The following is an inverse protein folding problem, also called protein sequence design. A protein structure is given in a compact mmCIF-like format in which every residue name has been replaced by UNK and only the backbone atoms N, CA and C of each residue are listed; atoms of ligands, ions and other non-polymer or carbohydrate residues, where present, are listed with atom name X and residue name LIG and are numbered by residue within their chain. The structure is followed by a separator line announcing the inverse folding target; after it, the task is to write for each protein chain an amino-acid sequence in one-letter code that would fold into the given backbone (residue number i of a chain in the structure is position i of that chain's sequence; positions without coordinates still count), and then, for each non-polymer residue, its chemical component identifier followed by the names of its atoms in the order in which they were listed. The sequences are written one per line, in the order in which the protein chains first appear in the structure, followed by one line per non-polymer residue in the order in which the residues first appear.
data_IF_486769757928
#
_entry.id   IF_486769757928
#
_cell.length_a   1.000
_cell.length_b   1.000
_cell.length_c   1.000
_cell.angle_alpha   90.00
_cell.angle_beta   90.00
_cell.angle_gamma   90.00
#
_symmetry.space_group_name_H-M   'P 1'
#
loop_
_entity.id
_entity.type
_entity.pdbx_description
1 polymer ?
#
# COMPACT_ATOMS: atom_id res chain seq x y z
N UNK A 1 9.50 60.06 -11.04
CA UNK A 1 10.32 59.06 -11.09
C UNK A 1 10.51 57.92 -9.94
N UNK A 2 9.89 57.68 -9.79
CA UNK A 2 9.48 56.19 -9.04
C UNK A 2 8.60 55.17 -9.17
N UNK A 3 8.71 54.53 -10.27
CA UNK A 3 7.08 53.18 -10.55
C UNK A 3 8.55 52.15 -10.98
N UNK A 4 9.48 52.32 -11.56
CA UNK A 4 10.34 51.20 -12.15
C UNK A 4 10.83 49.84 -11.16
N UNK A 5 10.83 50.19 -9.62
CA UNK A 5 11.52 49.03 -8.71
C UNK A 5 10.35 48.81 -8.23
N UNK A 6 9.22 49.24 -7.78
CA UNK A 6 8.16 48.38 -7.70
C UNK A 6 7.80 47.71 -8.65
N UNK A 7 7.71 47.42 -9.89
CA UNK A 7 7.50 46.97 -11.11
C UNK A 7 8.59 45.36 -11.17
N UNK A 8 9.58 45.92 -11.21
CA UNK A 8 10.47 44.65 -11.08
C UNK A 8 10.12 43.92 -9.65
N UNK A 9 9.81 43.92 -8.66
CA UNK A 9 9.69 43.58 -7.20
C UNK A 9 8.69 42.98 -7.29
N UNK A 10 7.15 43.89 -8.01
CA UNK A 10 6.39 42.51 -8.56
C UNK A 10 5.92 41.60 -9.60
N UNK A 11 7.09 41.37 -10.73
CA UNK A 11 7.55 40.80 -11.38
C UNK A 11 8.13 39.47 -11.04
N UNK A 12 9.08 39.96 -9.67
CA UNK A 12 10.23 38.73 -8.95
C UNK A 12 8.93 38.13 -8.28
N UNK A 13 8.43 38.81 -7.34
CA UNK A 13 6.98 38.00 -6.38
C UNK A 13 6.44 37.01 -7.54
N UNK A 14 6.02 37.90 -8.73
CA UNK A 14 5.33 36.62 -9.55
C UNK A 14 6.12 35.27 -9.90
N UNK A 15 7.06 36.04 -10.53
CA UNK A 15 8.05 34.78 -11.02
C UNK A 15 8.54 33.82 -9.75
N UNK A 16 8.54 33.97 -8.91
CA UNK A 16 8.82 33.14 -7.35
C UNK A 16 7.77 32.74 -6.96
N UNK A 17 6.39 33.23 -6.74
CA UNK A 17 4.71 32.76 -6.44
C UNK A 17 4.12 31.61 -7.67
N UNK A 18 4.72 32.02 -8.86
CA UNK A 18 4.67 30.91 -9.71
C UNK A 18 5.22 29.45 -9.77
N UNK A 19 6.26 29.81 -9.19
CA UNK A 19 6.71 28.46 -8.57
C UNK A 19 5.94 27.59 -7.69
N UNK A 20 4.89 28.07 -7.47
CA UNK A 20 4.07 26.58 -6.41
C UNK A 20 4.48 25.22 -7.90
N UNK A 21 5.68 24.60 -6.97
CA UNK A 21 5.98 23.59 -8.10
C UNK A 21 4.67 22.34 -7.37
N UNK A 22 4.02 22.70 -8.87
CA UNK A 22 3.38 21.30 -9.13
C UNK A 22 3.88 19.69 -8.95
N UNK A 23 4.09 19.17 -7.81
CA UNK A 23 4.76 17.93 -7.83
C UNK A 23 3.79 16.74 -8.69
N UNK A 24 4.55 16.22 -9.62
CA UNK A 24 3.69 14.62 -10.47
C UNK A 24 3.58 13.46 -9.71
N UNK A 25 2.94 13.50 -8.82
CA UNK A 25 2.57 12.26 -7.75
C UNK A 25 1.98 11.38 -8.50
N UNK A 26 2.41 9.61 -8.42
CA UNK A 26 1.63 8.69 -8.49
C UNK A 26 1.36 8.19 -7.01
N UNK A 27 -0.34 8.14 -6.98
CA UNK A 27 -0.56 7.01 -6.16
C UNK A 27 -0.61 5.77 -6.61
N UNK A 28 -0.40 4.89 -5.37
CA UNK A 28 -0.33 3.28 -5.49
C UNK A 28 -1.80 2.93 -4.69
N UNK A 29 -2.90 1.88 -4.84
CA UNK A 29 -3.72 1.69 -4.12
C UNK A 29 -3.66 -0.36 -3.61
N UNK A 30 -3.31 -0.36 -3.12
CA UNK A 30 -4.13 -2.12 -3.00
C UNK A 30 -5.28 -2.52 -3.84
N UNK A 31 -5.22 -3.54 -4.57
CA UNK A 31 -6.33 -3.94 -5.63
C UNK A 31 -7.61 -3.92 -5.21
N UNK A 32 -8.38 -3.43 -5.51
CA UNK A 32 -9.96 -3.61 -5.40
C UNK A 32 -10.26 -3.24 -3.62
N UNK A 33 -9.63 -2.70 -2.69
CA UNK A 33 -9.95 -2.42 -1.41
C UNK A 33 -10.50 -0.87 -0.96
N UNK A 34 -11.70 -1.22 -0.95
CA UNK A 34 -12.58 0.05 -0.63
C UNK A 34 -11.97 0.72 0.58
N UNK A 35 -11.71 0.00 1.75
CA UNK A 35 -11.85 0.55 3.03
C UNK A 35 -9.64 1.20 3.02
N UNK A 36 -9.07 0.77 2.41
CA UNK A 36 -8.14 1.53 2.21
C UNK A 36 -7.88 2.48 0.85
N UNK A 37 -8.46 2.37 0.04
CA UNK A 37 -9.05 3.43 -0.78
C UNK A 37 -9.70 4.77 -0.47
N UNK A 38 -10.55 4.53 0.05
CA UNK A 38 -11.44 5.39 1.97
C UNK A 38 -10.24 6.57 2.52
N UNK A 39 -9.06 5.70 2.83
CA UNK A 39 -8.35 6.04 4.41
C UNK A 39 -7.40 7.03 3.35
N UNK A 40 -7.22 6.51 2.38
CA UNK A 40 -5.96 7.21 1.29
C UNK A 40 -6.64 8.13 0.90
N UNK A 41 -8.01 8.19 0.09
CA UNK A 41 -8.50 9.24 -0.57
C UNK A 41 -8.71 10.92 -0.31
N UNK A 42 -9.10 11.32 1.05
CA UNK A 42 -8.73 12.79 2.11
C UNK A 42 -7.38 13.08 1.72
N UNK A 43 -6.47 12.59 1.80
CA UNK A 43 -4.95 12.55 1.60
C UNK A 43 -4.62 13.18 0.05
N UNK A 44 -4.91 12.37 -0.86
CA UNK A 44 -4.20 12.28 -2.50
C UNK A 44 -5.68 13.69 -2.67
N UNK A 45 -6.64 14.12 -2.29
CA UNK A 45 -7.51 14.82 -3.03
C UNK A 45 -6.97 16.38 -2.42
N UNK A 46 -6.01 16.34 -1.21
CA UNK A 46 -6.10 17.48 -0.68
C UNK A 46 -4.62 17.76 -1.62
N UNK A 47 -3.75 16.82 -2.08
CA UNK A 47 -2.40 17.31 -3.12
C UNK A 47 -3.03 18.00 -4.18
N UNK A 48 -4.11 17.55 -4.66
CA UNK A 48 -5.02 17.94 -5.83
C UNK A 48 -5.27 19.28 -5.49
N UNK A 49 -6.15 19.73 -4.64
CA UNK A 49 -6.48 20.57 -4.17
C UNK A 49 -5.53 21.75 -3.63
N UNK A 50 -4.47 21.23 -3.18
CA UNK A 50 -3.02 21.84 -3.12
C UNK A 50 -2.53 22.29 -4.68
N UNK A 51 -2.88 21.85 -5.62
CA UNK A 51 -2.32 22.13 -7.17
C UNK A 51 -1.42 21.20 -7.58
N UNK A 52 -0.85 20.05 -7.21
CA UNK A 52 -0.56 18.75 -7.06
C UNK A 52 -0.84 18.21 -8.83
N UNK A 53 -0.01 17.58 -9.47
CA UNK A 53 -0.66 16.57 -10.98
C UNK A 53 -0.52 15.37 -10.06
N UNK A 54 -2.08 14.88 -9.36
CA UNK A 54 -2.26 13.97 -8.90
C UNK A 54 -2.67 12.42 -9.83
N UNK A 55 -1.96 11.34 -9.93
CA UNK A 55 -2.82 10.45 -10.64
C UNK A 55 -2.30 9.09 -9.52
N UNK A 56 -4.02 8.82 -10.01
CA UNK A 56 -4.13 7.25 -9.07
C UNK A 56 -4.18 6.28 -9.66
N UNK A 57 -3.32 5.25 -9.49
CA UNK A 57 -3.02 3.65 -10.43
C UNK A 57 -4.23 2.65 -9.71
N UNK A 58 -5.69 2.77 -10.46
CA UNK A 58 -6.61 2.37 -10.40
C UNK A 58 -6.60 0.84 -10.90
N UNK A 59 -6.50 -0.07 -10.31
CA UNK A 59 -6.19 -1.75 -10.87
C UNK A 59 -7.68 -2.26 -10.69
N UNK A 60 -8.69 -1.99 -10.42
CA UNK A 60 -9.79 -2.67 -10.22
C UNK A 60 -10.58 -3.30 -11.18
N UNK A 61 -11.54 -4.20 -10.67
CA UNK A 61 -12.54 -5.41 -11.77
C UNK A 61 -13.47 -4.74 -12.35
N UNK A 62 -13.74 -3.46 -11.96
CA UNK A 62 -14.31 -2.59 -12.77
C UNK A 62 -14.45 -2.03 -14.32
N UNK A 63 -14.97 -1.97 -15.56
CA UNK A 63 -15.03 -1.79 -16.71
C UNK A 63 -14.03 -0.25 -16.66
N UNK A 64 -14.97 0.72 -16.11
CA UNK A 64 -14.82 2.53 -16.01
C UNK A 64 -14.20 2.37 -14.56
N UNK A 65 -13.13 3.54 -14.71
CA UNK A 65 -12.34 4.14 -13.44
C UNK A 65 -13.41 4.68 -12.48
N UNK A 66 -12.36 4.53 -11.02
CA UNK A 66 -13.37 4.82 -10.13
C UNK A 66 -13.00 6.84 -10.37
N UNK A 67 -14.24 7.20 -10.03
CA UNK A 67 -14.29 9.05 -9.97
C UNK A 67 -13.40 9.14 -8.54
N UNK A 68 -12.61 10.03 -8.42
CA UNK A 68 -12.38 10.79 -7.57
C UNK A 68 -12.07 12.15 -7.17
N UNK A 69 -12.41 12.45 -8.02
CA UNK A 69 -12.82 13.97 -8.11
C UNK A 69 -12.32 14.80 -9.21
N UNK A 70 -12.32 16.18 -9.64
CA UNK A 70 -12.32 16.87 -10.94
C UNK A 70 -10.44 16.97 -11.15
N UNK A 71 -9.77 16.94 -9.93
CA UNK A 71 -8.33 17.03 -9.77
C UNK A 71 -7.63 15.91 -9.19
N UNK A 72 -7.98 14.90 -9.76
CA UNK A 72 -7.38 13.95 -9.48
C UNK A 72 -7.25 12.78 -10.97
N UNK A 73 -5.97 12.55 -11.69
CA UNK A 73 -6.22 11.66 -13.02
C UNK A 73 -6.33 10.18 -12.59
N UNK A 74 -6.78 9.39 -13.47
CA UNK A 74 -6.80 7.95 -13.01
C UNK A 74 -5.90 7.02 -14.39
N UNK A 75 -5.17 6.43 -13.76
CA UNK A 75 -4.38 5.52 -14.63
C UNK A 75 -4.98 4.52 -14.22
N UNK A 76 -6.41 3.92 -15.26
CA UNK A 76 -6.95 2.84 -15.14
C UNK A 76 -6.31 1.54 -15.96
N UNK A 77 -6.16 0.57 -15.12
CA UNK A 77 -6.04 -1.16 -15.68
C UNK A 77 -6.95 -1.82 -15.23
N UNK A 78 -7.84 -2.28 -16.04
CA UNK A 78 -9.33 -3.37 -16.07
C UNK A 78 -8.74 -4.61 -15.59
N UNK A 79 -8.20 -4.95 -14.54
CA UNK A 79 -7.66 -6.46 -13.91
C UNK A 79 -8.61 -7.07 -13.36
N UNK A 80 -9.74 -8.06 -14.24
CA UNK A 80 -10.66 -9.02 -13.05
C UNK A 80 -10.47 -9.41 -11.92
N UNK A 81 -11.16 -9.63 -11.35
CA UNK A 81 -11.53 -10.53 -10.28
C UNK A 81 -11.20 -12.10 -10.23
N UNK A 82 -10.40 -12.51 -9.70
CA UNK A 82 -10.19 -14.00 -9.29
C UNK A 82 -11.61 -14.52 -9.05
N UNK A 83 -11.86 -15.56 -9.07
CA UNK A 83 -13.51 -16.21 -8.56
C UNK A 83 -12.97 -15.97 -7.04
N UNK A 84 -14.09 -15.95 -6.53
CA UNK A 84 -13.95 -15.89 -4.68
C UNK A 84 -13.14 -14.75 -4.01
N UNK A 85 -12.36 -14.10 -4.94
CA UNK A 85 -11.17 -12.98 -4.41
C UNK A 85 -11.85 -12.55 -3.29
N UNK A 86 -13.18 -11.35 -3.16
CA UNK A 86 -13.80 -10.88 -2.09
C UNK A 86 -14.15 -11.75 -0.89
N UNK A 87 -14.50 -12.80 -1.11
CA UNK A 87 -14.62 -14.03 -0.19
C UNK A 87 -13.63 -14.45 0.55
N UNK A 88 -12.12 -14.99 0.12
CA UNK A 88 -11.60 -14.63 0.27
C UNK A 88 -10.99 -14.12 0.96
N UNK A 89 -10.67 -12.92 0.74
CA UNK A 89 -10.25 -11.59 1.74
C UNK A 89 -11.21 -11.29 2.78
N UNK A 90 -12.33 -11.75 2.77
CA UNK A 90 -13.52 -11.60 3.93
C UNK A 90 -13.06 -12.08 4.90
N UNK A 91 -12.88 -14.09 4.20
CA UNK A 91 -12.48 -15.18 5.24
C UNK A 91 -11.50 -14.80 5.92
N UNK A 92 -10.33 -14.24 5.27
CA UNK A 92 -8.53 -14.07 5.58
C UNK A 92 -8.67 -13.14 6.56
N UNK A 93 -9.26 -11.70 6.67
CA UNK A 93 -9.40 -10.75 7.15
C UNK A 93 -10.56 -10.46 8.55
N UNK A 94 -11.87 -11.03 8.30
CA UNK A 94 -12.88 -10.43 8.68
C UNK A 94 -13.34 -11.78 9.44
N UNK A 95 -13.01 -12.76 9.40
CA UNK A 95 -13.15 -13.92 10.43
C UNK A 95 -12.54 -13.43 11.53
N UNK A 96 -13.71 -14.37 12.85
CA UNK A 96 -12.78 -13.94 14.52
C UNK A 96 -12.10 -15.25 14.33
N UNK A 97 -10.48 -14.66 14.80
CA UNK A 97 -9.43 -15.38 15.22
C UNK A 97 -8.82 -15.74 13.25
N UNK A 98 -8.25 -14.94 12.83
CA UNK A 98 -7.58 -14.98 11.46
C UNK A 98 -6.54 -16.05 11.82
N UNK A 99 -6.00 -16.71 10.67
CA UNK A 99 -5.00 -17.63 10.70
C UNK A 99 -3.74 -16.75 10.80
N UNK A 100 -2.70 -16.59 11.12
CA UNK A 100 -1.40 -16.16 10.76
C UNK A 100 -1.16 -16.74 9.59
N UNK A 101 -1.53 -17.57 8.86
CA UNK A 101 -1.38 -18.00 7.53
C UNK A 101 -2.59 -17.51 6.32
N UNK A 102 -2.86 -16.82 7.01
CA UNK A 102 -3.76 -15.79 5.72
C UNK A 102 -3.51 -14.85 5.05
N UNK A 103 -2.46 -13.98 6.09
CA UNK A 103 -1.29 -13.34 4.97
C UNK A 103 -0.61 -13.04 4.06
N UNK A 104 0.31 -14.38 4.26
CA UNK A 104 1.14 -15.53 3.24
C UNK A 104 -0.13 -15.13 1.81
N UNK A 105 -1.60 -15.95 2.37
CA UNK A 105 -2.46 -16.04 1.08
C UNK A 105 -2.75 -14.89 0.76
N UNK A 106 -3.43 -13.25 1.57
CA UNK A 106 -3.16 -12.07 0.70
C UNK A 106 -2.25 -11.41 0.17
N UNK A 107 -0.90 -11.81 0.37
CA UNK A 107 0.56 -10.88 -0.16
C UNK A 107 0.03 -11.77 -1.78
N UNK A 108 -0.30 -13.09 -1.73
CA UNK A 108 0.12 -13.97 -3.12
C UNK A 108 -1.09 -13.20 -4.10
N UNK A 109 -1.79 -12.99 -3.36
CA UNK A 109 -3.51 -12.70 -4.60
C UNK A 109 -2.91 -11.26 -4.87
N UNK A 110 -2.22 -10.49 -4.18
CA UNK A 110 -1.80 -9.05 -4.40
C UNK A 110 -0.87 -9.60 -5.73
N UNK A 111 -0.04 -10.13 -5.53
CA UNK A 111 1.08 -10.43 -6.67
C UNK A 111 0.40 -11.09 -8.07
N UNK A 112 -0.29 -12.00 -7.85
CA UNK A 112 -1.17 -12.56 -9.14
C UNK A 112 -2.00 -11.10 -9.74
N UNK A 113 -1.97 -10.05 -9.24
CA UNK A 113 -2.61 -8.81 -9.76
C UNK A 113 -1.87 -8.14 -10.47
N UNK A 114 -0.52 -8.33 -10.34
CA UNK A 114 0.87 -7.52 -10.66
C UNK A 114 1.36 -8.67 -11.46
N UNK A 115 1.38 -9.56 -11.63
CA UNK A 115 1.70 -10.88 -12.47
C UNK A 115 0.79 -10.56 -14.11
N UNK A 116 -0.53 -10.38 -13.55
CA UNK A 116 -1.39 -9.91 -14.80
C UNK A 116 -0.98 -8.72 -15.13
N UNK A 117 -0.96 -7.86 -14.24
CA UNK A 117 -0.67 -6.38 -15.02
C UNK A 117 0.60 -6.67 -15.92
N UNK A 118 1.46 -6.95 -15.56
CA UNK A 118 2.51 -7.45 -16.22
C UNK A 118 2.44 -8.64 -17.65
N UNK A 119 1.68 -9.24 -17.34
CA UNK A 119 1.53 -10.17 -18.78
C UNK A 119 0.60 -9.87 -19.77
N UNK A 120 -0.96 -9.16 -19.15
CA UNK A 120 -1.54 -8.88 -20.03
C UNK A 120 -1.86 -7.33 -20.60
N UNK A 121 -1.39 -6.17 -19.01
CA UNK A 121 -1.59 -4.97 -19.59
C UNK A 121 -0.04 -4.46 -19.86
N UNK A 122 1.09 -4.88 -20.23
CA UNK A 122 2.42 -4.03 -19.84
C UNK A 122 2.64 -3.09 -20.92
N UNK A 123 2.09 -3.31 -21.89
CA UNK A 123 2.31 -1.98 -23.16
C UNK A 123 1.43 -0.84 -22.43
N UNK A 124 0.03 -1.12 -21.69
CA UNK A 124 -0.43 0.30 -21.13
C UNK A 124 0.30 0.60 -19.79
N UNK A 125 0.70 -0.65 -19.37
CA UNK A 125 1.81 -0.19 -17.87
C UNK A 125 3.33 0.69 -17.77
N UNK A 126 3.71 0.55 -19.12
CA UNK A 126 4.81 0.62 -19.54
C UNK A 126 4.74 2.10 -19.69
N UNK A 127 4.27 3.55 -19.68
CA UNK A 127 4.02 4.58 -19.98
C UNK A 127 3.82 5.27 -18.66
N UNK A 128 4.04 4.81 -17.93
CA UNK A 128 3.80 4.66 -16.07
C UNK A 128 5.24 4.78 -15.56
N UNK A 129 5.44 3.32 -15.99
CA UNK A 129 6.89 2.76 -15.50
C UNK A 129 8.48 3.92 -16.08
N UNK A 130 8.17 4.61 -17.34
CA UNK A 130 8.62 5.16 -17.81
C UNK A 130 8.84 6.80 -17.51
N UNK A 131 7.31 7.28 -17.45
CA UNK A 131 7.16 8.65 -16.58
C UNK A 131 8.32 8.43 -15.22
N UNK A 132 8.81 9.82 -15.09
CA UNK A 132 9.22 10.18 -13.94
C UNK A 132 8.66 11.22 -13.15
N UNK A 133 8.50 10.35 -11.96
CA UNK A 133 7.91 10.78 -10.97
C UNK A 133 8.54 11.72 -10.08
N UNK A 134 7.78 12.68 -9.45
CA UNK A 134 9.03 13.13 -8.04
C UNK A 134 8.55 12.87 -6.92
N UNK A 135 7.19 12.39 -6.78
CA UNK A 135 7.04 11.34 -5.90
C UNK A 135 6.19 10.23 -6.27
N UNK A 136 6.28 9.03 -5.27
CA UNK A 136 5.08 7.95 -5.28
C UNK A 136 4.65 7.72 -3.89
N UNK A 137 3.27 7.22 -3.72
CA UNK A 137 2.74 7.62 -2.61
C UNK A 137 2.23 5.77 -2.52
N UNK A 138 2.65 5.15 -1.82
CA UNK A 138 2.24 3.32 -2.35
C UNK A 138 1.56 3.26 -0.78
N UNK A 139 0.33 2.39 -0.85
CA UNK A 139 -0.28 1.67 -0.03
C UNK A 139 -0.05 0.83 0.69
N UNK A 140 0.41 0.57 1.80
CA UNK A 140 1.44 -0.42 2.77
C UNK A 140 1.23 -1.71 3.17
N UNK A 141 -0.39 -1.92 2.74
CA UNK A 141 -1.24 -3.00 2.65
C UNK A 141 -1.41 -4.15 1.51
N UNK A 142 -0.49 -5.01 2.06
CA UNK A 142 -0.54 -6.47 1.00
C UNK A 142 0.56 -5.75 -0.75
N UNK A 143 1.06 -4.62 -0.61
CA UNK A 143 1.65 -3.97 -1.80
C UNK A 143 2.77 -4.41 -1.97
N UNK A 144 3.18 -5.73 -2.15
CA UNK A 144 4.42 -6.28 -2.42
C UNK A 144 4.57 -5.82 -3.97
N UNK A 145 3.87 -5.85 -4.87
CA UNK A 145 3.85 -5.30 -6.24
C UNK A 145 3.66 -4.05 -6.53
N UNK A 146 3.58 -3.39 -5.27
CA UNK A 146 3.28 -1.19 -5.25
C UNK A 146 5.19 -1.27 -4.53
N UNK A 147 5.67 -1.80 -3.46
CA UNK A 147 7.05 -1.71 -3.50
C UNK A 147 8.26 -2.42 -4.42
N UNK A 148 7.62 -3.18 -5.37
CA UNK A 148 8.84 -3.42 -7.00
C UNK A 148 8.54 -2.26 -7.64
N UNK A 149 7.20 -1.52 -7.50
CA UNK A 149 7.31 -0.19 -8.66
C UNK A 149 7.90 0.71 -7.81
N UNK A 150 8.23 1.05 -6.52
CA UNK A 150 8.83 2.11 -6.14
C UNK A 150 10.09 2.00 -6.06
N UNK A 151 10.71 0.56 -6.16
CA UNK A 151 11.74 0.05 -6.08
C UNK A 151 12.37 0.32 -7.72
N UNK A 152 11.91 -0.36 -8.37
CA UNK A 152 11.79 0.35 -9.84
C UNK A 152 12.26 2.02 -9.93
N UNK A 153 11.07 2.47 -9.79
CA UNK A 153 11.40 4.02 -10.17
C UNK A 153 12.30 4.53 -9.22
N UNK A 154 12.32 4.46 -7.96
CA UNK A 154 13.90 4.47 -7.31
C UNK A 154 15.32 4.63 -7.80
N UNK A 155 15.34 3.33 -8.46
CA UNK A 155 16.36 2.68 -9.28
C UNK A 155 16.61 3.29 -10.76
N UNK A 156 15.46 3.12 -11.18
CA UNK A 156 15.45 4.36 -12.62
C UNK A 156 15.60 5.65 -12.59
N UNK A 157 14.52 5.78 -12.04
CA UNK A 157 14.84 7.76 -11.84
C UNK A 157 14.87 8.50 -10.52
N UNK A 158 15.51 7.75 -9.42
CA UNK A 158 15.65 8.63 -8.53
C UNK A 158 14.86 9.18 -7.86
N UNK A 159 13.45 8.38 -7.86
CA UNK A 159 11.97 9.11 -7.37
C UNK A 159 11.72 8.34 -6.13
N UNK A 160 11.84 9.45 -5.11
CA UNK A 160 11.59 9.20 -3.72
C UNK A 160 9.84 8.14 -3.54
N UNK A 161 9.60 7.59 -2.46
CA UNK A 161 8.99 7.14 -2.13
C UNK A 161 8.00 7.22 -1.05
N UNK A 162 6.56 7.72 -0.42
CA UNK A 162 6.17 7.55 1.09
C UNK A 162 5.63 6.16 0.90
N UNK A 163 5.27 5.26 2.28
CA UNK A 163 4.30 4.19 2.04
C UNK A 163 3.54 4.97 3.30
N UNK A 164 2.29 4.80 2.95
CA UNK A 164 1.01 5.22 3.49
C UNK A 164 0.53 3.80 4.06
N UNK A 165 0.50 3.96 5.71
CA UNK A 165 0.37 2.64 6.68
C UNK A 165 -1.09 3.01 6.28
N UNK A 166 -2.23 2.37 6.34
CA UNK A 166 -3.55 2.14 5.71
C UNK A 166 -3.72 1.00 6.97
N UNK A 167 -2.89 0.71 7.62
CA UNK A 167 -3.14 -0.88 8.91
C UNK A 167 -1.94 -0.99 9.82
N UNK A 168 -2.23 -0.39 10.78
CA UNK A 168 -1.07 -0.33 11.61
C UNK A 168 -0.30 -1.23 12.13
N UNK A 169 -1.37 -2.53 11.92
CA UNK A 169 -0.87 -3.70 13.05
C UNK A 169 0.06 -4.89 11.69
N UNK A 170 -0.29 -4.05 9.79
CA UNK A 170 -0.07 -4.88 9.20
C UNK A 170 1.57 -4.64 8.62
N UNK A 171 2.40 -3.17 9.44
CA UNK A 171 3.14 -2.47 8.75
C UNK A 171 4.39 -3.65 8.84
N UNK A 172 4.65 -3.85 7.67
CA UNK A 172 5.64 -4.23 7.11
C UNK A 172 7.07 -4.42 8.02
N UNK A 173 7.70 -3.57 8.61
CA UNK A 173 8.06 -2.89 10.02
C UNK A 173 7.81 -3.51 11.64
N UNK A 174 6.54 -3.80 11.19
CA UNK A 174 5.75 -4.42 12.73
C UNK A 174 6.30 -6.03 12.73
N UNK A 175 5.53 -6.44 11.53
CA UNK A 175 6.13 -7.68 10.69
C UNK A 175 7.39 -8.05 10.87
N UNK A 176 8.64 -7.50 10.16
CA UNK A 176 9.66 -7.74 10.34
C UNK A 176 10.30 -7.48 11.89
N UNK A 177 9.44 -6.32 12.30
CA UNK A 177 9.67 -6.46 13.91
C UNK A 177 9.27 -7.64 15.10
N UNK A 178 8.44 -8.03 14.05
CA UNK A 178 7.67 -9.31 14.82
C UNK A 178 8.78 -10.72 14.91
N UNK A 179 9.32 -11.04 13.81
CA UNK A 179 10.28 -11.59 13.77
C UNK A 179 11.58 -11.61 14.94
N UNK A 180 11.50 -10.48 15.58
CA UNK A 180 12.33 -10.30 16.44
C UNK A 180 11.61 -9.75 17.71
N UNK A 181 10.52 -10.44 18.22
CA UNK A 181 9.86 -10.15 19.14
C UNK A 181 9.62 -11.40 20.23
N UNK A 182 9.85 -10.66 21.16
CA UNK A 182 9.79 -12.07 22.47
C UNK A 182 8.91 -12.32 22.86
N UNK A 183 8.32 -13.43 22.19
CA UNK A 183 7.22 -14.48 21.96
C UNK A 183 6.48 -14.48 23.49
N UNK A 184 7.13 -14.45 24.62
CA UNK A 184 6.28 -14.58 25.55
C UNK A 184 5.56 -13.53 25.78
N UNK A 185 6.18 -12.48 25.95
CA UNK A 185 5.64 -10.87 26.36
C UNK A 185 5.18 -9.90 25.20
N UNK A 186 5.47 -10.59 24.06
CA UNK A 186 4.62 -9.39 22.87
C UNK A 186 3.38 -10.62 22.07
N UNK A 187 2.76 -10.00 21.90
CA UNK A 187 1.28 -10.62 21.17
C UNK A 187 1.84 -10.66 19.77
N UNK A 188 1.38 -11.78 18.83
CA UNK A 188 1.34 -12.20 17.78
C UNK A 188 0.97 -10.92 16.82
N UNK A 189 0.98 -10.54 15.65
CA UNK A 189 0.14 -9.73 14.30
C UNK A 189 -1.09 -9.66 14.52
N UNK A 190 -1.70 -11.08 14.96
CA UNK A 190 -2.87 -11.29 14.21
C UNK A 190 -3.64 -11.83 15.89
N UNK A 191 -3.99 -11.06 16.70
CA UNK A 191 -4.37 -10.85 18.45
C UNK A 191 -5.82 -11.53 18.00
N UNK A 192 -6.15 -12.65 18.57
CA UNK A 192 -7.61 -13.43 18.68
C UNK A 192 -8.18 -12.20 18.87
N UNK A 193 -9.80 -11.78 18.29
CA UNK A 193 -10.46 -10.84 18.32
C UNK A 193 -11.64 -11.71 19.90
N UNK A 194 -11.24 -10.57 20.79
CA UNK A 194 -11.59 -11.21 22.35
C UNK A 194 -13.79 -11.90 21.99
N UNK A 195 -13.37 -13.14 22.41
CA UNK A 195 -14.97 -13.40 22.08
C UNK A 195 -15.86 -12.66 22.93
N UNK A 196 -15.35 -12.34 23.89
CA UNK A 196 -16.50 -11.02 25.25
C UNK A 196 -14.92 -10.64 26.30
N UNK A 197 -15.60 -9.94 27.23
CA UNK A 197 -15.27 -9.58 27.85
C UNK A 197 -13.69 -10.06 29.07
N UNK A 198 -14.10 -11.45 28.93
CA UNK A 198 -13.11 -12.51 29.70
C UNK A 198 -12.37 -12.64 28.83
N UNK A 199 -12.55 -12.45 27.62
CA UNK A 199 -11.40 -13.72 26.48
C UNK A 199 -9.97 -12.00 26.60
N UNK A 200 -9.37 -12.08 27.56
CA UNK A 200 -7.96 -11.34 27.98
C UNK A 200 -6.81 -12.00 28.00
N UNK A 201 -5.93 -11.45 26.88
CA UNK A 201 -4.48 -11.67 26.98
C UNK A 201 -3.66 -11.38 28.40
N UNK A 202 -3.59 -12.74 29.55
CA UNK A 202 -3.06 -12.85 30.88
C UNK A 202 -1.48 -13.72 30.50
N UNK A 203 -0.46 -12.15 30.68
CA UNK A 203 1.23 -13.35 30.53
C UNK A 203 1.29 -13.84 31.48
N UNK A 204 1.02 -13.74 32.91
CA UNK A 204 1.34 -14.39 33.80
C UNK A 204 0.24 -15.96 33.55
N UNK A 205 -0.05 -16.29 32.82
CA UNK A 205 -0.77 -17.82 32.39
C UNK A 205 0.39 -17.93 31.37
N UNK A 206 0.84 -19.73 31.91
CA UNK A 206 1.34 -20.39 31.12
C UNK A 206 0.90 -21.32 30.00
N UNK A 207 -0.11 -21.50 29.78
CA UNK A 207 -1.23 -21.57 28.50
C UNK A 207 -1.55 -20.28 27.27
N UNK A 208 -1.71 -18.92 28.10
CA UNK A 208 -1.53 -17.80 27.26
C UNK A 208 0.02 -17.55 26.38
N UNK A 209 0.50 -17.76 26.99
CA UNK A 209 1.96 -18.11 26.58
C UNK A 209 2.47 -18.93 25.71
N UNK A 210 2.38 -19.86 26.19
CA UNK A 210 1.82 -21.18 25.03
C UNK A 210 1.32 -21.05 23.82
N UNK A 211 0.11 -20.70 23.60
CA UNK A 211 -0.91 -20.44 22.78
C UNK A 211 0.19 -19.35 21.80
N UNK A 212 0.53 -18.20 22.62
CA UNK A 212 0.90 -16.60 21.58
C UNK A 212 2.16 -17.78 21.11
N UNK A 213 3.03 -18.38 21.75
CA UNK A 213 4.15 -18.93 20.94
C UNK A 213 3.84 -19.79 19.80
N UNK A 214 2.98 -20.26 20.07
CA UNK A 214 2.57 -21.38 18.84
C UNK A 214 1.95 -20.66 17.65
N UNK A 215 1.33 -19.12 17.71
CA UNK A 215 1.09 -18.40 17.08
C UNK A 215 2.05 -17.59 16.14
N UNK A 216 3.12 -17.50 17.03
CA UNK A 216 4.40 -16.93 16.84
C UNK A 216 5.17 -17.50 15.45
N UNK A 217 5.48 -18.59 15.69
CA UNK A 217 5.59 -19.95 15.12
C UNK A 217 5.19 -19.80 13.95
N UNK A 218 3.47 -20.38 13.96
CA UNK A 218 2.86 -20.51 12.72
C UNK A 218 3.23 -19.03 11.57
N UNK A 219 2.99 -17.74 12.27
CA UNK A 219 3.65 -16.44 11.75
C UNK A 219 4.44 -16.88 11.05
N UNK A 220 5.79 -17.05 11.87
CA UNK A 220 6.79 -17.31 10.95
C UNK A 220 7.39 -18.16 9.72
N UNK A 221 6.79 -19.36 10.00
CA UNK A 221 6.59 -20.28 8.95
C UNK A 221 5.94 -20.02 7.70
N UNK A 222 4.88 -19.01 8.34
CA UNK A 222 3.68 -18.52 6.84
C UNK A 222 4.38 -17.54 6.28
N UNK A 223 4.94 -16.63 6.86
CA UNK A 223 5.67 -15.41 6.09
C UNK A 223 7.03 -15.91 5.42
N UNK A 224 7.84 -16.82 5.89
CA UNK A 224 9.03 -17.66 5.25
C UNK A 224 8.99 -18.03 3.78
N UNK A 225 7.60 -19.37 4.46
CA UNK A 225 7.04 -19.58 3.33
C UNK A 225 6.10 -18.95 1.64
N UNK A 226 6.19 -17.78 2.03
CA UNK A 226 5.65 -16.78 1.71
C UNK A 226 7.36 -15.98 0.56
N UNK A 227 8.06 -15.82 1.67
CA UNK A 227 9.57 -15.27 1.46
C UNK A 227 10.33 -16.29 -0.34
N UNK A 228 10.17 -17.64 0.17
CA UNK A 228 10.56 -18.49 -0.42
C UNK A 228 9.38 -18.28 -1.89
N UNK A 229 8.45 -18.63 -1.86
CA UNK A 229 7.43 -18.29 -3.04
C UNK A 229 7.80 -17.33 -3.98
N UNK A 230 8.22 -15.78 -3.01
CA UNK A 230 8.17 -14.58 -4.24
C UNK A 230 9.82 -14.85 -4.50
N UNK A 231 10.79 -15.17 -3.88
CA UNK A 231 12.24 -15.25 -4.42
C UNK A 231 11.91 -16.35 -5.65
N UNK A 232 11.28 -17.14 -5.73
CA UNK A 232 11.16 -17.69 -7.61
C UNK A 232 10.39 -16.90 -8.46
N UNK A 233 9.30 -15.88 -8.42
CA UNK A 233 8.89 -15.04 -9.06
C UNK A 233 9.59 -14.03 -9.87
N UNK A 234 10.70 -13.46 -8.70
CA UNK A 234 11.28 -11.78 -9.09
C UNK A 234 12.45 -12.28 -9.53
N UNK A 235 13.04 -13.09 -9.97
CA UNK A 235 14.47 -13.97 -10.84
C UNK A 235 14.69 -14.11 -12.11
N UNK A 236 13.42 -13.03 -12.76
CA UNK A 236 13.65 -12.78 -14.35
C UNK A 236 14.03 -11.37 -14.01
#
# INVERSE_FOLDING_TARGET
MMPTVAVAYVQIVLLVTVHVQCANILITLMHDSISHIGSMKPYFLRLGDAGHNVTVLDTTPLVKPKYFGDKVNVYHLHVPEKQNYREIMGTALWKPNPSPLSVPELCVMQNEVFEKILDEHYDRFKPMLEQKWDVIVSDELFGVHQFALDMYHFKKHRTPYIVFGTSNNLFTSQMYSSLGHSGPSQMHTFIQTPRNDEDLYKPESFWHRLENFKQHVLEYFGLESYRMSSEQVFTL
#
